data_IF_258991899870
#
_entry.id   IF_258991899870
#
_cell.length_a   1.000
_cell.length_b   1.000
_cell.length_c   1.000
_cell.angle_alpha   90.00
_cell.angle_beta   90.00
_cell.angle_gamma   90.00
#
_symmetry.space_group_name_H-M   'P 1'
#
loop_
_entity.id
_entity.type
_entity.pdbx_description
1 polymer ?
#
# COMPACT_ATOMS: atom_id res chain seq x y z
N UNK A 1 35.55 -1.91 11.78
CA UNK A 1 35.42 -1.32 12.63
C UNK A 1 33.59 -1.03 13.29
N UNK A 2 32.70 -1.79 13.84
CA UNK A 2 31.68 -2.05 14.20
C UNK A 2 31.20 -0.55 14.57
N UNK A 3 29.91 -0.24 13.90
CA UNK A 3 29.13 1.34 14.35
C UNK A 3 29.20 1.42 15.78
N UNK A 4 28.65 0.17 16.71
CA UNK A 4 28.16 -0.20 18.13
C UNK A 4 29.64 0.66 18.55
N UNK A 5 30.91 0.55 18.30
CA UNK A 5 31.86 1.24 18.87
C UNK A 5 32.05 3.07 19.00
N UNK A 6 31.32 3.66 18.17
CA UNK A 6 31.13 4.76 17.50
C UNK A 6 30.20 5.62 18.24
N UNK A 7 29.30 4.73 18.60
CA UNK A 7 27.93 5.57 18.94
C UNK A 7 27.67 5.39 20.48
N UNK A 8 28.05 5.95 21.24
CA UNK A 8 27.64 5.80 22.47
C UNK A 8 26.67 6.78 23.20
N UNK A 9 25.37 6.31 22.87
CA UNK A 9 23.91 7.19 23.20
C UNK A 9 22.73 7.31 22.66
N UNK A 10 21.44 6.80 22.91
CA UNK A 10 20.23 7.32 22.55
C UNK A 10 20.26 8.24 21.40
N UNK A 11 20.03 8.17 20.12
CA UNK A 11 19.77 8.95 18.74
C UNK A 11 18.19 8.99 18.56
N UNK A 12 17.76 9.82 18.38
CA UNK A 12 16.35 9.87 17.90
C UNK A 12 16.51 10.60 16.23
N UNK A 13 16.24 9.99 15.58
CA UNK A 13 15.67 10.42 13.89
C UNK A 13 14.56 10.92 13.32
N UNK A 14 14.20 11.77 12.88
CA UNK A 14 13.11 12.44 12.68
C UNK A 14 12.57 13.32 11.55
N UNK A 15 11.70 13.97 11.32
CA UNK A 15 11.54 15.05 10.23
C UNK A 15 11.18 15.90 11.03
N UNK A 16 12.25 17.37 10.78
CA UNK A 16 11.93 18.18 11.22
C UNK A 16 11.33 19.70 11.08
N UNK A 17 10.71 18.80 9.56
CA UNK A 17 9.63 19.93 8.84
C UNK A 17 8.00 18.89 9.17
N UNK A 18 8.54 17.81 10.20
CA UNK A 18 6.67 17.33 10.32
C UNK A 18 6.37 18.09 12.35
N UNK A 19 5.22 18.62 12.50
CA UNK A 19 5.05 19.40 13.59
C UNK A 19 5.16 18.52 14.45
N UNK A 20 4.41 17.18 14.82
CA UNK A 20 4.53 16.65 15.77
C UNK A 20 5.57 15.77 15.56
N UNK A 21 6.42 15.30 14.96
CA UNK A 21 7.68 15.35 15.21
C UNK A 21 9.12 15.92 15.68
N UNK A 22 9.03 17.61 15.36
CA UNK A 22 9.64 18.34 15.68
C UNK A 22 9.00 18.55 17.33
N UNK A 23 7.96 18.77 18.25
CA UNK A 23 7.36 18.64 19.28
C UNK A 23 8.13 17.50 20.32
N UNK A 24 8.27 16.31 19.49
CA UNK A 24 8.48 15.29 20.21
C UNK A 24 10.30 15.13 20.34
N UNK A 25 10.81 16.13 19.02
CA UNK A 25 12.27 16.24 19.13
C UNK A 25 12.19 16.93 20.51
N UNK A 26 11.44 18.54 20.06
CA UNK A 26 11.88 19.48 21.30
C UNK A 26 11.69 19.05 22.62
N UNK A 27 10.79 18.47 23.17
CA UNK A 27 10.72 17.81 24.50
C UNK A 27 11.70 16.62 24.96
N UNK A 28 12.34 15.79 23.73
CA UNK A 28 13.62 14.94 23.95
C UNK A 28 14.72 15.92 24.25
N UNK A 29 14.80 16.85 23.73
CA UNK A 29 16.46 18.03 23.69
C UNK A 29 16.53 18.47 25.13
N UNK A 30 15.31 18.73 25.71
CA UNK A 30 15.15 19.30 27.24
C UNK A 30 15.76 18.09 28.57
N UNK A 31 15.74 16.80 27.61
CA UNK A 31 16.30 15.74 28.46
C UNK A 31 18.06 15.59 27.69
N UNK A 32 18.48 15.41 26.64
CA UNK A 32 19.79 15.95 26.32
C UNK A 32 21.02 16.73 27.68
N UNK A 33 20.14 17.71 27.88
CA UNK A 33 20.98 18.71 28.95
C UNK A 33 21.10 17.69 30.51
N UNK A 34 20.60 16.65 30.39
CA UNK A 34 20.54 15.61 30.90
C UNK A 34 21.07 14.22 31.09
N UNK A 35 21.44 14.05 29.90
CA UNK A 35 21.84 12.61 29.36
C UNK A 35 22.01 12.42 28.33
N UNK A 36 22.83 11.52 27.95
CA UNK A 36 23.10 11.38 26.41
C UNK A 36 22.22 11.22 25.04
N UNK A 37 21.10 11.90 24.78
CA UNK A 37 20.50 11.99 23.59
C UNK A 37 20.71 12.88 22.25
N UNK A 38 20.95 12.39 21.24
CA UNK A 38 21.13 12.87 20.28
C UNK A 38 20.57 12.90 19.20
N UNK A 39 19.77 14.30 18.71
CA UNK A 39 18.78 14.68 17.51
C UNK A 39 19.38 14.67 16.42
N UNK A 40 18.95 14.12 15.36
CA UNK A 40 19.12 13.97 14.10
C UNK A 40 18.21 14.24 13.45
N UNK A 41 18.52 15.35 12.38
CA UNK A 41 17.32 15.73 11.50
C UNK A 41 17.35 14.91 10.63
N UNK A 42 16.68 14.29 9.61
CA UNK A 42 16.37 13.66 8.52
C UNK A 42 16.77 14.04 7.31
N UNK A 43 16.25 15.39 7.22
CA UNK A 43 16.23 16.64 6.24
C UNK A 43 17.40 17.10 5.71
N UNK A 44 18.05 17.62 7.05
CA UNK A 44 19.52 18.35 7.24
C UNK A 44 21.25 17.88 7.07
N UNK A 45 20.59 16.15 8.05
CA UNK A 45 22.05 14.99 8.12
C UNK A 45 21.61 13.92 7.83
N UNK A 46 20.93 14.19 6.10
CA UNK A 46 21.35 12.84 5.39
C UNK A 46 22.45 12.05 5.47
N UNK A 47 23.57 12.76 5.33
CA UNK A 47 25.03 11.65 5.11
C UNK A 47 25.45 11.36 6.09
N UNK A 48 24.80 11.40 7.42
CA UNK A 48 25.03 10.78 8.69
C UNK A 48 24.94 9.07 9.21
N UNK A 49 26.16 8.78 9.62
CA UNK A 49 26.36 7.46 9.40
C UNK A 49 25.03 6.43 9.97
N UNK A 50 24.19 6.71 11.06
CA UNK A 50 23.10 5.87 11.06
C UNK A 50 21.96 6.33 10.45
N UNK A 51 21.82 6.97 9.20
CA UNK A 51 21.35 7.21 8.27
C UNK A 51 21.39 5.47 6.89
N UNK A 52 22.35 5.64 7.06
CA UNK A 52 22.74 4.73 5.72
C UNK A 52 22.53 3.34 6.32
N UNK A 53 22.65 2.71 7.77
CA UNK A 53 21.71 2.15 8.75
C UNK A 53 20.57 1.89 8.84
N UNK A 54 19.76 2.90 8.65
CA UNK A 54 18.54 2.91 8.34
C UNK A 54 17.83 2.48 7.05
N UNK A 55 18.48 3.17 6.22
CA UNK A 55 18.11 2.82 4.67
C UNK A 55 18.53 1.13 4.57
N UNK A 56 19.54 0.63 4.83
CA UNK A 56 20.14 -0.79 4.72
C UNK A 56 18.81 -1.52 5.61
N UNK A 57 18.45 -1.01 6.44
CA UNK A 57 17.59 -1.82 7.12
C UNK A 57 16.10 -1.93 6.81
N UNK A 58 15.56 -1.11 5.76
CA UNK A 58 14.81 -0.71 5.20
C UNK A 58 13.15 0.04 5.86
N UNK A 59 14.08 1.06 6.82
CA UNK A 59 13.10 1.77 7.91
C UNK A 59 12.93 2.91 7.50
N UNK A 60 11.67 3.24 6.92
CA UNK A 60 10.96 4.59 5.85
C UNK A 60 10.84 5.87 7.16
N UNK A 61 11.54 6.40 6.70
CA UNK A 61 11.53 7.73 7.73
C UNK A 61 10.02 8.96 7.34
N UNK A 62 9.48 8.34 6.38
CA UNK A 62 8.14 9.16 5.82
C UNK A 62 6.97 8.50 6.91
N UNK A 63 7.28 6.86 6.92
CA UNK A 63 6.14 5.87 7.62
C UNK A 63 6.62 6.25 9.03
N UNK A 64 7.45 6.78 9.60
CA UNK A 64 7.23 7.30 11.07
C UNK A 64 9.02 7.76 11.56
N UNK A 65 8.93 8.14 12.70
CA UNK A 65 10.33 8.65 13.20
C UNK A 65 11.20 7.73 14.14
N UNK A 66 12.31 7.53 14.21
CA UNK A 66 13.48 6.25 14.62
C UNK A 66 13.91 6.48 15.87
N UNK A 67 14.19 5.68 17.04
CA UNK A 67 14.85 5.95 18.05
C UNK A 67 15.85 4.56 18.04
N UNK A 68 17.32 4.80 18.01
CA UNK A 68 18.40 3.97 18.55
C UNK A 68 18.75 3.90 19.54
N UNK A 69 19.13 3.05 20.06
CA UNK A 69 19.74 3.26 21.88
C UNK A 69 20.62 2.63 22.34
N UNK A 70 21.92 2.24 20.62
CA UNK A 70 23.16 2.02 21.13
C UNK A 70 23.15 0.36 20.50
N UNK A 71 21.86 -0.33 20.28
CA UNK A 71 22.10 -1.95 20.18
C UNK A 71 20.74 -2.05 19.14
N UNK A 72 19.65 -1.16 19.21
CA UNK A 72 18.18 -1.68 18.71
C UNK A 72 17.48 -0.45 18.18
N UNK A 73 17.05 -0.47 16.71
CA UNK A 73 16.16 0.06 16.14
C UNK A 73 14.61 0.27 16.68
N UNK A 74 14.20 1.37 16.95
CA UNK A 74 12.60 1.31 17.10
C UNK A 74 11.97 2.35 16.22
N UNK A 75 11.16 1.89 15.13
CA UNK A 75 10.80 2.65 14.70
C UNK A 75 8.87 3.02 14.60
N UNK A 76 8.18 4.08 14.41
CA UNK A 76 6.98 4.61 14.62
C UNK A 76 6.72 4.28 15.26
N UNK A 77 5.45 3.70 15.25
CA UNK A 77 4.96 2.99 16.85
C UNK A 77 5.58 2.24 17.89
N UNK A 78 6.65 1.57 17.37
CA UNK A 78 7.69 1.39 18.89
C UNK A 78 8.78 2.34 19.44
N UNK A 79 9.02 3.25 18.44
CA UNK A 79 9.64 4.84 19.22
C UNK A 79 8.94 5.32 19.86
N UNK A 80 7.26 5.69 19.76
CA UNK A 80 6.50 5.74 20.59
C UNK A 80 6.46 5.60 22.04
N UNK A 81 6.18 4.23 21.79
CA UNK A 81 6.36 2.96 23.41
C UNK A 81 7.37 3.05 23.94
N UNK A 82 8.78 3.39 23.07
CA UNK A 82 9.82 3.37 23.96
C UNK A 82 9.72 4.71 24.50
N UNK A 83 9.65 5.90 24.00
CA UNK A 83 9.42 6.82 24.55
C UNK A 83 8.15 7.37 25.88
N UNK A 84 7.19 6.28 25.91
CA UNK A 84 6.30 6.16 27.06
C UNK A 84 6.62 5.19 27.81
N UNK A 85 7.71 4.58 27.80
CA UNK A 85 8.71 3.97 29.13
C UNK A 85 9.92 4.46 29.24
N UNK A 86 10.60 4.98 28.71
CA UNK A 86 11.48 6.09 29.23
C UNK A 86 11.57 7.08 29.37
N UNK A 87 10.62 7.29 29.25
CA UNK A 87 10.23 8.99 29.32
C UNK A 87 10.28 9.56 30.12
N UNK A 88 11.11 10.73 31.04
CA UNK A 88 10.24 11.44 32.39
C UNK A 88 9.00 12.33 32.28
N UNK A 89 8.35 11.89 33.11
CA UNK A 89 6.39 12.39 33.14
C UNK A 89 6.55 14.17 33.46
N UNK A 90 7.50 14.87 32.75
CA UNK A 90 7.54 16.59 33.26
C UNK A 90 7.06 17.14 31.81
N UNK A 91 6.35 16.41 30.85
CA UNK A 91 6.27 16.94 29.34
C UNK A 91 5.02 16.55 29.43
N UNK A 92 3.38 17.43 28.72
CA UNK A 92 2.77 17.08 28.32
C UNK A 92 2.28 16.06 27.45
N UNK A 93 3.39 15.70 26.29
CA UNK A 93 3.50 15.11 24.84
C UNK A 93 3.64 13.71 26.18
N UNK A 94 4.57 13.26 26.97
CA UNK A 94 5.52 12.58 27.39
C UNK A 94 3.93 11.66 28.50
N UNK A 95 3.00 12.62 29.14
CA UNK A 95 2.20 12.51 29.20
C UNK A 95 1.07 12.00 29.07
N UNK A 96 0.58 12.27 27.61
CA UNK A 96 -0.42 11.75 26.80
C UNK A 96 0.02 10.67 26.18
N UNK A 97 1.60 10.35 25.65
CA UNK A 97 1.87 9.09 25.37
C UNK A 97 1.43 7.77 26.46
N UNK A 98 2.09 8.31 27.75
CA UNK A 98 2.02 7.46 28.80
C UNK A 98 0.69 7.21 29.35
N UNK A 99 -0.50 7.95 29.29
CA UNK A 99 -1.76 7.65 28.84
C UNK A 99 -2.21 6.83 28.33
N UNK A 100 -2.29 6.96 26.48
CA UNK A 100 -2.63 6.06 25.36
C UNK A 100 -1.39 4.58 25.32
N UNK A 101 -0.43 5.07 26.05
CA UNK A 101 0.12 3.63 25.94
C UNK A 101 0.00 2.56 27.20
N UNK A 102 -0.89 3.43 27.80
CA UNK A 102 -0.83 2.43 29.19
C UNK A 102 -1.77 0.97 29.38
N UNK A 103 -2.34 1.31 27.72
CA UNK A 103 -3.40 0.27 27.40
C UNK A 103 -3.22 -0.20 25.86
N UNK A 104 -2.47 -1.03 25.95
CA UNK A 104 -1.34 -2.05 24.78
C UNK A 104 -2.57 -2.23 23.38
N UNK A 105 -3.44 -2.86 23.49
CA UNK A 105 -4.81 -2.59 22.32
C UNK A 105 -5.14 -1.39 22.04
N UNK A 106 -5.36 -0.21 22.53
CA UNK A 106 -5.47 1.01 21.69
C UNK A 106 -4.23 1.55 21.10
N UNK A 107 -2.92 0.86 21.42
CA UNK A 107 -1.88 2.11 20.32
C UNK A 107 -1.84 1.40 18.98
N UNK A 108 -2.49 0.34 18.92
CA UNK A 108 -2.35 -0.35 17.52
C UNK A 108 -3.00 0.06 16.39
N UNK A 109 -4.51 0.36 17.66
CA UNK A 109 -5.47 1.38 17.17
C UNK A 109 -5.44 2.71 16.29
N UNK A 110 -4.26 3.80 17.29
CA UNK A 110 -4.19 4.70 17.65
C UNK A 110 -3.32 5.08 16.56
N UNK A 111 -2.29 4.59 16.47
CA UNK A 111 -1.06 4.98 15.47
C UNK A 111 -1.64 5.17 14.14
N UNK A 112 -2.24 4.47 13.54
CA UNK A 112 -2.47 4.85 12.19
C UNK A 112 -3.19 6.29 12.23
N UNK A 113 -4.20 6.63 13.00
CA UNK A 113 -4.41 7.86 13.34
C UNK A 113 -3.89 8.92 13.43
N UNK A 114 -2.62 8.79 14.50
CA UNK A 114 -1.30 9.44 14.48
C UNK A 114 -0.25 9.86 13.39
N UNK A 115 -0.32 8.96 12.31
CA UNK A 115 -0.08 8.89 11.08
C UNK A 115 -0.68 9.44 10.09
N UNK A 116 -1.94 9.61 10.15
CA UNK A 116 -3.35 10.17 9.21
C UNK A 116 -2.88 11.51 9.58
N UNK A 117 -2.50 11.96 10.62
CA UNK A 117 -2.27 13.61 10.82
C UNK A 117 -1.33 13.86 10.30
N UNK A 118 -0.20 13.21 10.78
CA UNK A 118 1.29 13.58 10.49
C UNK A 118 0.96 14.06 9.01
N UNK A 119 0.75 13.10 8.39
CA UNK A 119 0.48 13.04 6.89
C UNK A 119 -0.06 13.81 6.55
N UNK A 120 -1.39 14.64 7.08
CA UNK A 120 -2.30 15.60 6.58
C UNK A 120 -1.41 16.99 7.01
N UNK A 121 -0.74 17.31 7.99
CA UNK A 121 -0.23 18.49 8.39
C UNK A 121 0.85 18.19 7.64
N UNK A 122 2.17 17.14 7.36
CA UNK A 122 2.74 17.26 5.73
C UNK A 122 2.31 17.71 4.72
N UNK A 123 1.40 17.83 4.28
CA UNK A 123 0.22 17.54 2.98
C UNK A 123 -0.14 19.18 3.05
N UNK A 124 -0.17 19.63 4.14
CA UNK A 124 -1.32 21.00 3.93
C UNK A 124 0.17 22.31 4.11
N UNK A 125 1.09 21.74 4.25
CA UNK A 125 2.48 22.49 4.26
C UNK A 125 2.94 21.98 2.86
N UNK A 126 2.22 21.48 1.89
CA UNK A 126 3.56 21.49 0.61
C UNK A 126 4.43 20.60 1.00
N UNK A 127 5.00 20.17 2.24
CA UNK A 127 5.84 19.37 2.11
C UNK A 127 6.06 18.35 1.43
N UNK A 128 7.50 17.99 1.02
CA UNK A 128 7.98 16.93 -0.22
C UNK A 128 7.91 15.96 0.97
N UNK A 129 8.18 14.77 0.48
CA UNK A 129 8.39 12.99 1.25
C UNK A 129 10.28 13.19 1.06
N UNK A 130 10.83 12.61 2.30
CA UNK A 130 11.93 12.39 2.40
C UNK A 130 12.62 11.27 1.56
N UNK A 131 11.75 10.54 1.15
CA UNK A 131 12.15 8.82 0.27
C UNK A 131 13.45 9.02 0.56
N UNK A 132 13.71 8.51 1.99
CA UNK A 132 15.28 8.07 1.77
C UNK A 132 15.45 6.53 1.91
N UNK A 133 14.05 5.64 1.33
CA UNK A 133 14.54 4.32 0.49
C UNK A 133 14.33 4.20 -0.75
N UNK A 134 13.91 5.67 -1.62
CA UNK A 134 14.26 6.00 -2.77
C UNK A 134 12.87 5.23 -3.85
N UNK A 135 11.86 5.23 -3.09
CA UNK A 135 10.48 4.57 -3.51
C UNK A 135 10.11 4.98 -5.04
N UNK A 136 10.63 6.63 -5.12
CA UNK A 136 10.43 7.14 -6.83
C UNK A 136 10.33 6.74 -7.57
N UNK A 137 12.05 5.31 -7.52
CA UNK A 137 12.87 4.97 -8.47
C UNK A 137 12.28 3.72 -8.85
N UNK A 138 11.25 3.17 -7.93
CA UNK A 138 10.90 1.90 -8.70
C UNK A 138 9.58 1.44 -8.86
N UNK A 139 9.00 0.48 -9.35
CA UNK A 139 7.54 0.42 -9.10
C UNK A 139 6.82 -0.04 -8.33
N UNK A 140 5.91 0.56 -7.79
CA UNK A 140 4.87 -0.50 -6.77
C UNK A 140 5.07 -1.78 -6.59
N UNK A 141 5.02 -2.71 -7.85
CA UNK A 141 4.84 -4.06 -8.14
C UNK A 141 6.06 -4.99 -7.86
N UNK A 142 7.44 -3.94 -7.85
CA UNK A 142 9.12 -4.71 -8.14
C UNK A 142 9.00 -5.08 -6.23
N UNK A 143 8.12 -4.76 -5.41
CA UNK A 143 8.62 -5.26 -4.16
C UNK A 143 7.68 -6.28 -3.72
N UNK A 144 6.51 -6.49 -4.98
CA UNK A 144 5.93 -7.54 -4.15
C UNK A 144 6.23 -8.91 -5.61
N UNK A 145 6.82 -8.97 -6.62
CA UNK A 145 7.49 -9.89 -7.62
C UNK A 145 8.86 -10.13 -6.46
N UNK A 146 9.45 -9.51 -5.84
CA UNK A 146 10.86 -8.95 -5.57
C UNK A 146 11.99 -10.23 -6.60
N UNK A 147 12.38 -10.99 -6.47
CA UNK A 147 12.83 -11.81 -7.25
C UNK A 147 13.01 -12.22 -8.79
N UNK A 148 11.78 -12.28 -8.60
CA UNK A 148 11.01 -12.73 -10.12
C UNK A 148 10.60 -11.33 -10.79
N UNK A 149 10.98 -10.26 -10.33
CA UNK A 149 10.38 -9.13 -11.07
C UNK A 149 11.24 -9.12 -12.31
N UNK A 150 12.20 -9.11 -12.27
CA UNK A 150 13.29 -9.42 -13.40
C UNK A 150 13.69 -10.51 -14.54
N UNK A 151 12.53 -10.81 -14.15
CA UNK A 151 12.12 -12.70 -14.97
C UNK A 151 10.88 -12.50 -15.71
N UNK A 152 10.16 -10.99 -15.15
CA UNK A 152 8.97 -10.86 -16.00
C UNK A 152 8.67 -10.14 -17.39
N UNK A 153 8.00 -10.71 -18.54
CA UNK A 153 8.14 -10.33 -19.83
C UNK A 153 8.29 -8.96 -19.70
N UNK A 154 8.42 -8.24 -20.68
CA UNK A 154 8.54 -6.91 -20.90
C UNK A 154 7.00 -6.08 -20.61
N UNK A 155 5.93 -6.73 -21.55
CA UNK A 155 4.54 -6.29 -21.29
C UNK A 155 4.11 -6.45 -20.11
N UNK A 156 4.50 -7.20 -18.74
CA UNK A 156 4.04 -7.27 -17.81
C UNK A 156 4.96 -6.23 -16.93
N UNK A 157 5.92 -6.14 -17.34
CA UNK A 157 7.00 -4.98 -16.55
C UNK A 157 6.28 -3.43 -16.87
N UNK A 158 5.94 -3.41 -18.57
CA UNK A 158 5.14 -2.20 -18.43
C UNK A 158 3.69 -1.67 -17.94
N UNK A 159 3.10 -3.28 -17.85
CA UNK A 159 1.36 -3.35 -17.15
C UNK A 159 1.83 -2.61 -15.67
N UNK A 160 2.74 -3.17 -15.17
CA UNK A 160 3.25 -2.83 -13.55
C UNK A 160 4.47 -1.55 -13.49
N UNK A 161 4.35 -0.81 -14.30
CA UNK A 161 5.22 -0.03 -14.66
C UNK A 161 5.27 1.47 -13.46
N UNK A 162 4.02 1.43 -12.76
CA UNK A 162 3.81 2.79 -12.05
C UNK A 162 4.55 3.13 -10.65
N UNK A 163 5.20 3.97 -10.54
CA UNK A 163 6.21 4.45 -9.21
C UNK A 163 4.74 5.26 -7.93
N UNK A 164 5.60 4.64 -7.07
CA UNK A 164 4.50 5.23 -6.06
C UNK A 164 4.86 7.04 -5.76
N UNK A 165 3.86 7.93 -5.51
CA UNK A 165 4.60 9.01 -5.03
C UNK A 165 4.92 9.58 -6.40
N UNK A 166 3.88 9.90 -7.18
CA UNK A 166 4.16 10.35 -8.51
C UNK A 166 2.67 10.19 -9.67
N UNK A 167 2.77 11.22 -10.52
CA UNK A 167 1.38 11.11 -11.58
C UNK A 167 1.32 9.90 -12.52
N UNK A 168 2.32 8.77 -12.74
CA UNK A 168 2.12 8.18 -13.52
C UNK A 168 1.28 7.88 -13.82
N UNK A 169 0.81 6.99 -15.71
CA UNK A 169 -0.31 6.75 -15.92
C UNK A 169 0.01 5.95 -16.64
N UNK A 170 -0.55 4.52 -16.93
CA UNK A 170 -0.43 2.92 -17.56
C UNK A 170 -1.63 3.27 -18.26
N UNK A 171 -1.91 2.89 -19.06
CA UNK A 171 -3.21 2.82 -20.38
C UNK A 171 -3.45 1.48 -21.01
N UNK A 172 -4.36 0.38 -20.81
CA UNK A 172 -4.29 -0.85 -21.67
C UNK A 172 -5.74 -0.64 -22.29
N UNK A 173 -5.67 -0.95 -23.40
CA UNK A 173 -7.23 -1.07 -24.05
C UNK A 173 -7.52 -2.46 -24.85
N UNK A 174 -8.87 -3.21 -24.61
CA UNK A 174 -8.99 -4.39 -24.86
C UNK A 174 -10.34 -4.96 -25.19
N UNK A 175 -10.72 -6.14 -25.44
CA UNK A 175 -12.01 -6.69 -24.93
C UNK A 175 -12.17 -7.89 -24.58
N UNK A 176 -13.14 -7.55 -23.63
CA UNK A 176 -13.62 -8.59 -22.65
C UNK A 176 -14.88 -10.05 -22.79
N UNK A 177 -14.72 -10.77 -22.57
CA UNK A 177 -16.13 -11.93 -22.49
C UNK A 177 -16.71 -11.88 -20.69
N UNK A 178 -17.43 -11.32 -20.64
CA UNK A 178 -17.58 -11.02 -19.19
C UNK A 178 -18.96 -12.34 -19.06
N UNK A 179 -19.25 -12.77 -17.40
CA UNK A 179 -19.65 -14.16 -17.00
C UNK A 179 -20.23 -13.56 -16.19
N UNK A 180 -21.56 -13.54 -15.50
CA UNK A 180 -22.31 -13.65 -14.20
C UNK A 180 -23.36 -14.18 -14.00
N UNK A 181 -23.57 -15.25 -12.83
CA UNK A 181 -24.57 -16.37 -13.12
C UNK A 181 -25.15 -16.27 -11.12
N UNK A 182 -25.98 -16.59 -11.33
CA UNK A 182 -27.09 -16.95 -10.08
C UNK A 182 -25.59 -17.48 -9.05
N UNK A 183 -25.97 -17.04 -7.89
CA UNK A 183 -26.72 -16.21 -6.76
C UNK A 183 -26.51 -14.61 -7.45
N UNK A 184 -25.06 -14.46 -7.92
CA UNK A 184 -24.71 -13.64 -8.00
C UNK A 184 -25.16 -12.17 -8.74
N UNK A 185 -25.43 -12.51 -9.75
CA UNK A 185 -26.42 -11.81 -10.34
C UNK A 185 -28.13 -11.54 -9.51
N UNK A 186 -28.54 -11.91 -8.89
CA UNK A 186 -29.81 -11.32 -7.78
C UNK A 186 -29.15 -10.03 -6.91
N UNK A 187 -27.69 -10.16 -6.83
CA UNK A 187 -27.30 -9.04 -5.80
C UNK A 187 -26.72 -7.82 -7.09
N UNK A 188 -27.50 -7.75 -8.09
CA UNK A 188 -26.98 -6.95 -9.56
C UNK A 188 -26.90 -5.59 -9.08
N UNK A 189 -28.37 -4.98 -8.41
CA UNK A 189 -28.61 -3.76 -8.08
C UNK A 189 -27.79 -3.19 -7.17
N UNK A 190 -27.69 -3.89 -5.91
CA UNK A 190 -26.43 -3.63 -4.92
C UNK A 190 -25.12 -3.39 -5.74
N UNK A 191 -24.55 -4.20 -6.51
CA UNK A 191 -23.41 -4.26 -7.12
C UNK A 191 -23.09 -2.96 -8.22
N UNK A 192 -23.68 -2.24 -8.52
CA UNK A 192 -24.51 -1.26 -9.50
C UNK A 192 -24.69 -0.13 -8.52
N UNK A 193 -25.47 0.28 -7.52
CA UNK A 193 -25.01 0.86 -6.58
C UNK A 193 -23.62 1.31 -6.27
N UNK A 194 -23.31 0.24 -5.35
CA UNK A 194 -21.88 0.14 -4.77
C UNK A 194 -20.47 0.42 -5.73
N UNK A 195 -20.79 0.16 -6.98
CA UNK A 195 -20.22 0.51 -8.05
C UNK A 195 -18.98 -0.57 -7.86
N UNK A 196 -18.88 -1.70 -7.59
CA UNK A 196 -18.47 -3.40 -7.56
C UNK A 196 -18.24 -3.96 -9.20
N UNK A 197 -17.83 -4.71 -9.13
CA UNK A 197 -17.64 -5.70 -10.82
C UNK A 197 -19.28 -5.71 -11.18
N UNK A 198 -19.01 -5.44 -12.53
CA UNK A 198 -19.90 -5.47 -14.13
C UNK A 198 -21.09 -6.81 -13.67
N UNK A 199 -22.14 -6.88 -12.95
CA UNK A 199 -23.12 -7.87 -12.98
C UNK A 199 -23.38 -8.17 -14.39
N UNK A 200 -23.14 -8.08 -15.65
CA UNK A 200 -23.10 -8.09 -16.81
C UNK A 200 -22.93 -9.71 -17.35
N UNK A 201 -23.54 -10.68 -18.62
CA UNK A 201 -23.11 -11.08 -19.83
C UNK A 201 -23.13 -10.73 -21.03
N UNK A 202 -21.94 -10.49 -21.43
CA UNK A 202 -21.61 -9.87 -23.01
C UNK A 202 -20.14 -10.30 -23.11
N UNK A 203 -20.46 -10.94 -24.56
CA UNK A 203 -18.81 -11.08 -25.02
C UNK A 203 -18.41 -10.30 -26.36
N UNK A 204 -17.51 -9.87 -26.22
CA UNK A 204 -16.34 -9.27 -26.87
C UNK A 204 -16.39 -7.50 -26.45
N UNK A 205 -16.81 -7.20 -24.55
CA UNK A 205 -16.97 -5.92 -24.19
C UNK A 205 -15.88 -4.87 -24.69
N UNK A 206 -15.94 -3.79 -25.11
CA UNK A 206 -14.63 -3.13 -25.16
C UNK A 206 -14.17 -2.46 -23.84
N UNK A 207 -12.87 -2.71 -23.09
CA UNK A 207 -12.55 -2.06 -22.40
C UNK A 207 -11.76 -1.41 -22.02
N UNK A 208 -11.88 -0.15 -21.30
CA UNK A 208 -10.59 0.68 -21.07
C UNK A 208 -9.98 0.57 -19.46
N UNK A 209 -9.02 0.18 -19.21
CA UNK A 209 -8.11 0.37 -18.06
C UNK A 209 -7.20 1.23 -17.76
N UNK A 210 -7.00 2.16 -16.52
CA UNK A 210 -6.20 3.52 -16.16
C UNK A 210 -5.52 3.15 -15.29
N UNK A 211 -4.36 2.58 -15.14
CA UNK A 211 -3.57 2.24 -13.83
C UNK A 211 -2.69 3.99 -13.43
N UNK A 212 -3.04 4.15 -12.61
CA UNK A 212 -2.91 5.74 -11.82
C UNK A 212 -1.97 5.33 -10.48
N UNK A 213 -0.85 6.26 -10.06
CA UNK A 213 -0.32 6.58 -8.99
C UNK A 213 -0.91 7.15 -8.28
N UNK A 214 -0.71 7.50 -7.06
CA UNK A 214 -1.05 8.67 -6.74
C UNK A 214 0.36 9.51 -6.00
N UNK A 215 0.13 10.49 -5.73
CA UNK A 215 1.12 11.74 -4.61
C UNK A 215 1.56 11.16 -3.98
N UNK A 216 0.19 10.68 -2.56
CA UNK A 216 0.38 10.83 -1.49
C UNK A 216 0.13 9.20 -0.96
N UNK A 217 0.40 8.41 -1.75
CA UNK A 217 0.11 6.74 -1.64
C UNK A 217 0.66 5.94 -2.36
N UNK A 218 1.57 4.62 -2.01
CA UNK A 218 1.86 3.39 -2.14
C UNK A 218 0.76 2.72 -3.37
N UNK A 219 -0.88 2.71 -2.99
CA UNK A 219 -1.84 2.27 -3.91
C UNK A 219 -1.13 2.56 -5.42
N UNK A 220 -1.72 1.57 -5.97
CA UNK A 220 -2.06 1.27 -7.48
C UNK A 220 -3.54 1.53 -7.57
N UNK A 221 -3.80 2.18 -8.17
CA UNK A 221 -5.11 2.88 -8.65
C UNK A 221 -5.62 2.22 -10.02
N UNK A 222 -7.10 1.73 -10.02
CA UNK A 222 -7.67 1.08 -11.29
C UNK A 222 -8.64 1.78 -11.42
N UNK A 223 -8.66 1.98 -12.75
CA UNK A 223 -9.75 2.86 -13.37
C UNK A 223 -10.39 1.68 -14.27
N UNK A 224 -11.39 1.17 -14.30
CA UNK A 224 -11.76 0.17 -15.54
C UNK A 224 -13.30 0.92 -15.67
N UNK A 225 -13.21 1.01 -17.25
CA UNK A 225 -14.56 1.56 -18.11
C UNK A 225 -14.58 0.51 -19.14
N UNK A 226 -15.81 -0.35 -18.88
CA UNK A 226 -16.80 -1.17 -19.89
C UNK A 226 -17.49 -1.00 -20.46
N UNK A 227 -17.77 -0.69 -21.66
CA UNK A 227 -18.51 -0.54 -23.12
C UNK A 227 -19.48 -1.50 -23.20
N UNK A 228 -20.71 -1.82 -22.32
CA UNK A 228 -21.73 -2.58 -22.75
C UNK A 228 -22.59 -2.05 -23.88
N UNK A 229 -23.04 -2.56 -25.05
CA UNK A 229 -23.53 -2.45 -25.95
C UNK A 229 -24.95 -1.44 -25.60
N UNK A 230 -25.84 -2.03 -24.47
CA UNK A 230 -27.02 -1.67 -24.45
C UNK A 230 -27.52 -0.28 -22.90
N UNK A 231 -26.06 -0.04 -22.50
CA UNK A 231 -25.93 0.37 -21.17
C UNK A 231 -24.65 1.59 -21.46
N UNK A 232 -25.26 2.47 -20.43
CA UNK A 232 -24.03 3.83 -20.49
C UNK A 232 -22.39 3.09 -19.85
N UNK A 233 -21.28 3.50 -20.41
CA UNK A 233 -19.98 3.09 -19.76
C UNK A 233 -20.03 2.47 -18.48
N UNK A 234 -20.02 1.60 -17.92
CA UNK A 234 -19.81 0.91 -16.33
C UNK A 234 -17.96 1.00 -16.09
N UNK A 235 -18.65 1.71 -14.84
CA UNK A 235 -17.20 2.43 -14.17
C UNK A 235 -16.80 1.25 -12.87
N UNK A 236 -16.13 0.84 -13.11
CA UNK A 236 -15.18 -0.07 -11.75
C UNK A 236 -13.99 0.29 -11.45
N UNK A 237 -13.94 1.13 -10.12
CA UNK A 237 -12.82 1.59 -9.33
C UNK A 237 -12.48 0.98 -8.35
N UNK A 238 -11.34 0.58 -7.98
CA UNK A 238 -10.03 -0.22 -7.03
C UNK A 238 -8.89 0.47 -7.21
N UNK A 239 -8.05 -0.08 -5.97
CA UNK A 239 -6.77 0.14 -5.45
C UNK A 239 -6.32 -0.86 -5.06
N UNK A 240 -4.58 -1.63 -5.29
CA UNK A 240 -4.57 -2.48 -5.08
C UNK A 240 -3.26 -1.82 -3.65
N UNK A 241 -3.72 -2.48 -2.48
CA UNK A 241 -2.59 -2.10 -1.52
C UNK A 241 -1.56 -2.91 -0.94
N UNK A 242 0.13 -3.07 -1.20
CA UNK A 242 0.70 -4.23 -0.80
C UNK A 242 0.66 -4.38 1.17
N UNK A 243 0.25 -5.32 1.66
CA UNK A 243 -0.05 -5.82 3.19
C UNK A 243 1.55 -6.33 3.50
N UNK A 244 1.85 -7.48 2.67
CA UNK A 244 3.34 -7.91 3.11
C UNK A 244 3.46 -8.86 1.83
N UNK A 245 5.00 -8.60 1.95
CA UNK A 245 6.07 -8.97 0.58
C UNK A 245 4.80 -9.49 -0.49
N UNK A 246 4.40 -10.29 -0.92
CA UNK A 246 3.35 -10.23 -2.27
C UNK A 246 2.21 -10.65 -1.94
N UNK A 247 1.75 -10.19 -0.88
CA UNK A 247 0.12 -10.05 -0.41
C UNK A 247 -0.11 -9.09 -0.40
N UNK A 248 -1.33 -8.90 -1.56
CA UNK A 248 -2.08 -7.95 -1.59
C UNK A 248 -3.07 -7.70 -1.26
N UNK A 249 -3.87 -6.38 -1.14
CA UNK A 249 -5.11 -6.10 -1.16
C UNK A 249 -5.88 -5.64 -1.94
N UNK A 250 -6.91 -5.50 -3.22
CA UNK A 250 -7.62 -4.92 -3.95
C UNK A 250 -8.71 -4.24 -3.29
N UNK A 251 -9.06 -2.99 -3.20
CA UNK A 251 -10.16 -2.71 -1.94
C UNK A 251 -10.90 -1.88 -2.86
N UNK A 252 -12.25 -1.95 -3.16
CA UNK A 252 -13.17 -2.00 -3.88
C UNK A 252 -13.54 -0.78 -2.79
N UNK A 253 -15.01 -0.02 -3.69
CA UNK A 253 -15.61 1.11 -3.26
C UNK A 253 -16.29 0.61 -1.70
N UNK A 254 -16.20 1.41 -0.54
CA UNK A 254 -16.72 1.10 0.44
C UNK A 254 -16.10 0.25 1.43
N UNK A 255 -14.59 0.53 1.22
CA UNK A 255 -13.82 -0.30 1.67
C UNK A 255 -13.70 -1.91 1.60
N UNK A 256 -14.25 -2.49 1.11
CA UNK A 256 -14.67 -3.91 0.92
C UNK A 256 -12.94 -4.53 -0.14
N UNK A 257 -11.95 -5.39 0.62
CA UNK A 257 -10.74 -5.52 -0.05
C UNK A 257 -10.98 -7.10 -0.34
N UNK A 258 -10.43 -7.44 -1.58
CA UNK A 258 -10.47 -8.67 -1.80
C UNK A 258 -8.58 -9.27 -1.81
N UNK A 259 -8.20 -10.21 -1.00
CA UNK A 259 -6.73 -9.92 -0.07
C UNK A 259 -5.95 -11.31 -1.33
N UNK A 260 -5.36 -10.95 -1.73
CA UNK A 260 -5.10 -11.67 -2.75
C UNK A 260 -2.87 -12.29 -2.73
N UNK A 261 -2.28 -12.97 -3.35
CA UNK A 261 -1.06 -13.38 -3.12
C UNK A 261 -1.01 -13.49 -4.62
N UNK A 262 0.40 -12.73 -4.92
CA UNK A 262 0.97 -12.39 -6.28
C UNK A 262 2.16 -13.47 -6.63
N UNK A 263 2.08 -14.40 -7.48
CA UNK A 263 3.44 -15.39 -7.74
C UNK A 263 3.44 -15.31 -9.23
N UNK A 264 4.65 -15.73 -9.41
CA UNK A 264 5.26 -15.46 -10.62
C UNK A 264 5.72 -17.31 -11.01
N UNK A 265 5.30 -18.05 -11.98
CA UNK A 265 5.45 -19.74 -11.96
C UNK A 265 6.53 -20.03 -13.22
N UNK A 266 7.19 -18.80 -13.84
CA UNK A 266 7.82 -18.67 -14.97
C UNK A 266 7.18 -19.04 -16.39
N UNK A 267 5.78 -18.72 -16.62
CA UNK A 267 4.77 -18.79 -17.76
C UNK A 267 3.86 -17.25 -17.34
N UNK A 268 3.37 -17.11 -16.44
CA UNK A 268 2.27 -16.61 -16.37
C UNK A 268 2.21 -16.02 -14.70
N UNK A 269 1.76 -14.61 -14.44
CA UNK A 269 1.45 -13.97 -13.27
C UNK A 269 0.21 -14.78 -12.29
N UNK A 270 -0.13 -14.97 -11.39
CA UNK A 270 -1.24 -15.95 -10.71
C UNK A 270 -1.66 -15.17 -9.32
N UNK A 271 -2.78 -14.23 -9.22
CA UNK A 271 -3.28 -13.94 -8.16
C UNK A 271 -4.05 -14.77 -7.54
N UNK A 272 -3.64 -15.34 -6.13
CA UNK A 272 -4.33 -16.65 -5.31
C UNK A 272 -4.98 -15.83 -4.04
N UNK A 273 -6.03 -16.73 -3.96
CA UNK A 273 -7.67 -16.17 -3.36
C UNK A 273 -6.20 -16.04 -1.56
N UNK A 274 -6.85 -15.03 -0.99
CA UNK A 274 -6.23 -15.22 0.24
C UNK A 274 -7.28 -14.83 1.49
N UNK A 275 -8.54 -14.45 0.94
CA UNK A 275 -9.42 -14.21 1.99
C UNK A 275 -10.28 -12.54 1.34
N UNK A 276 -10.92 -12.06 2.50
CA UNK A 276 -11.44 -10.94 2.27
C UNK A 276 -11.44 -10.16 3.66
N UNK A 277 -11.22 -8.62 3.56
CA UNK A 277 -11.09 -7.66 4.23
C UNK A 277 -11.80 -6.70 4.02
N UNK A 278 -12.20 -5.98 5.46
CA UNK A 278 -12.57 -4.37 5.33
C UNK A 278 -11.79 -3.55 5.53
N UNK A 279 -11.55 -2.22 4.99
CA UNK A 279 -10.43 -1.42 5.05
C UNK A 279 -11.55 -0.52 6.04
N UNK A 280 -11.34 -0.24 7.59
CA UNK A 280 -12.05 0.52 8.64
C UNK A 280 -10.80 1.48 8.66
N UNK A 281 -11.07 2.87 8.68
CA UNK A 281 -9.98 4.06 9.82
C UNK A 281 -8.48 3.58 9.61
N UNK A 282 -8.53 3.33 8.20
CA UNK A 282 -6.94 2.97 8.13
C UNK A 282 -6.63 1.92 8.24
N UNK A 283 -7.34 0.62 8.86
CA UNK A 283 -6.97 -0.92 9.02
C UNK A 283 -8.07 -1.67 8.57
N UNK A 284 -7.24 -2.83 7.84
CA UNK A 284 -7.72 -4.32 7.64
C UNK A 284 -8.43 -4.95 8.38
N UNK A 285 -9.65 -5.20 8.62
CA UNK A 285 -10.27 -6.42 9.46
C UNK A 285 -10.72 -7.51 8.35
N UNK A 286 -10.21 -8.62 8.58
CA UNK A 286 -10.46 -9.53 8.04
C UNK A 286 -11.73 -10.23 7.86
N UNK A 287 -12.73 -10.49 7.13
CA UNK A 287 -13.89 -10.95 6.87
C UNK A 287 -14.52 -12.14 6.53
N UNK A 288 -15.11 -13.11 6.88
CA UNK A 288 -15.07 -14.89 6.60
C UNK A 288 -16.11 -14.58 5.76
N UNK A 289 -16.01 -13.61 4.04
CA UNK A 289 -16.57 -13.85 3.21
C UNK A 289 -16.31 -14.60 2.38
N UNK A 290 -15.86 -15.24 2.10
CA UNK A 290 -15.21 -16.63 0.86
C UNK A 290 -16.08 -17.80 1.05
N UNK A 291 -17.21 -17.87 1.60
CA UNK A 291 -18.40 -19.00 2.22
C UNK A 291 -19.26 -18.20 0.67
N UNK A 292 -19.39 -17.11 1.42
CA UNK A 292 -20.65 -16.26 0.49
C UNK A 292 -20.49 -15.40 -0.52
N UNK A 293 -19.32 -15.04 -1.37
CA UNK A 293 -18.93 -14.75 -2.25
C UNK A 293 -17.95 -15.77 -2.93
N UNK A 294 -17.33 -16.57 -2.87
CA UNK A 294 -16.68 -17.35 -2.87
C UNK A 294 -14.86 -16.91 -3.49
N UNK A 295 -14.58 -17.76 -3.85
CA UNK A 295 -12.84 -17.49 -4.22
C UNK A 295 -12.46 -16.66 -5.75
N UNK A 296 -12.03 -15.52 -5.53
CA UNK A 296 -11.60 -14.73 -6.68
C UNK A 296 -10.05 -15.44 -6.77
N UNK A 297 -9.56 -15.62 -8.61
CA UNK A 297 -8.64 -15.77 -8.93
C UNK A 297 -8.42 -15.12 -10.02
N UNK A 298 -7.13 -14.92 -10.28
CA UNK A 298 -6.62 -14.30 -11.94
C UNK A 298 -5.11 -14.71 -11.94
N UNK A 299 -5.06 -14.78 -13.46
CA UNK A 299 -3.78 -15.17 -14.01
C UNK A 299 -3.51 -14.31 -15.67
N UNK A 300 -2.49 -13.46 -15.55
CA UNK A 300 -2.34 -12.98 -16.90
C UNK A 300 -0.95 -13.44 -17.35
N UNK A 301 -1.32 -13.59 -18.78
CA UNK A 301 0.03 -14.13 -19.54
C UNK A 301 0.40 -13.62 -20.89
N UNK A 302 1.98 -13.16 -20.59
CA UNK A 302 2.14 -12.08 -22.10
C UNK A 302 1.84 -13.08 -23.06
N UNK A 303 1.97 -12.30 -24.45
CA UNK A 303 1.35 -12.92 -25.57
C UNK A 303 2.42 -12.28 -26.34
N UNK A 304 3.35 -11.48 -26.45
CA UNK A 304 4.18 -10.34 -26.97
C UNK A 304 4.31 -9.35 -26.28
N UNK A 305 5.21 -8.65 -26.99
CA UNK A 305 5.82 -7.12 -26.17
C UNK A 305 4.59 -5.67 -25.92
N UNK A 306 3.24 -6.04 -25.98
CA UNK A 306 2.69 -5.12 -26.24
C UNK A 306 1.43 -5.46 -25.32
N UNK A 307 1.23 -7.13 -25.62
CA UNK A 307 -0.21 -7.56 -25.49
C UNK A 307 0.26 -9.02 -24.45
N UNK A 308 -0.96 -8.50 -23.78
CA UNK A 308 -1.15 -9.93 -22.40
C UNK A 308 -2.50 -10.24 -22.41
N UNK A 309 -2.86 -11.53 -22.64
CA UNK A 309 -3.91 -11.88 -22.01
C UNK A 309 -4.43 -12.35 -20.41
N UNK A 310 -5.75 -11.72 -19.99
CA UNK A 310 -5.96 -11.95 -18.42
C UNK A 310 -7.94 -12.45 -18.14
N UNK A 311 -7.51 -13.48 -17.20
CA UNK A 311 -8.56 -14.47 -16.86
C UNK A 311 -8.97 -13.78 -15.20
N UNK A 312 -9.93 -13.88 -15.04
CA UNK A 312 -9.94 -13.28 -13.88
C UNK A 312 -11.34 -14.16 -13.57
N UNK A 313 -11.86 -14.76 -12.69
CA UNK A 313 -12.82 -15.40 -12.06
C UNK A 313 -13.42 -15.61 -10.55
N UNK A 314 -14.25 -15.97 -9.99
CA UNK A 314 -14.62 -16.01 -8.73
C UNK A 314 -16.05 -17.28 -8.78
N UNK A 315 -15.09 -18.21 -7.64
CA UNK A 315 -15.68 -19.51 -7.43
C UNK A 315 -16.45 -19.73 -6.08
N UNK A 316 -18.03 -19.63 -6.18
CA UNK A 316 -18.12 -20.26 -5.17
C UNK A 316 -17.99 -21.57 -4.96
N UNK A 317 -18.28 -21.78 -3.49
CA UNK A 317 -18.32 -23.31 -2.54
C UNK A 317 -19.40 -24.11 -3.51
N UNK A 318 -20.73 -23.44 -3.24
CA UNK A 318 -21.95 -24.80 -3.94
C UNK A 318 -21.97 -24.62 -5.32
N UNK A 319 -22.01 -23.21 -5.76
CA UNK A 319 -22.24 -22.87 -7.36
C UNK A 319 -21.47 -22.72 -8.55
N UNK A 320 -20.27 -22.81 -8.07
CA UNK A 320 -18.92 -22.98 -8.71
C UNK A 320 -18.30 -21.82 -9.33
N UNK A 321 -18.26 -21.55 -10.36
CA UNK A 321 -18.06 -20.38 -11.03
C UNK A 321 -19.14 -19.05 -11.56
N UNK A 322 -19.15 -18.54 -10.79
CA UNK A 322 -20.12 -17.20 -10.42
C UNK A 322 -20.16 -16.07 -11.29
N UNK A 323 -18.94 -16.12 -10.97
CA UNK A 323 -18.07 -15.05 -12.39
C UNK A 323 -16.97 -15.16 -13.07
N UNK A 324 -16.83 -14.68 -14.28
CA UNK A 324 -15.29 -14.43 -15.08
C UNK A 324 -15.50 -13.65 -15.74
N UNK A 325 -14.26 -12.86 -16.05
CA UNK A 325 -13.95 -12.08 -17.20
C UNK A 325 -12.54 -12.70 -17.96
N UNK A 326 -12.51 -12.72 -18.91
CA UNK A 326 -11.41 -13.25 -19.93
C UNK A 326 -11.25 -12.41 -21.09
N UNK A 327 -9.92 -11.78 -21.35
CA UNK A 327 -9.41 -11.53 -22.53
C UNK A 327 -8.30 -10.88 -23.12
N UNK A 328 -8.24 -9.70 -23.48
CA UNK A 328 -6.92 -9.51 -24.00
C UNK A 328 -6.48 -7.96 -24.30
N UNK A 329 -5.75 -7.41 -23.38
CA UNK A 329 -5.16 -6.21 -23.24
C UNK A 329 -3.85 -5.88 -24.43
N UNK A 330 -3.64 -4.84 -24.75
CA UNK A 330 -2.81 -4.16 -25.23
C UNK A 330 -2.20 -2.93 -24.54
N UNK A 331 -1.12 -2.93 -24.46
CA UNK A 331 -0.49 -1.33 -24.23
C UNK A 331 -0.67 -0.08 -24.73
N UNK A 332 -1.59 0.57 -24.45
CA UNK A 332 -1.59 1.78 -25.16
C UNK A 332 -0.59 2.91 -24.97
N UNK A 333 -0.32 3.57 -23.85
CA UNK A 333 0.63 4.61 -23.76
C UNK A 333 0.90 4.55 -21.82
N UNK A 334 2.34 5.07 -22.14
CA UNK A 334 2.77 5.59 -20.36
C UNK A 334 3.15 6.77 -20.58
N UNK A 335 2.24 7.41 -19.50
CA UNK A 335 2.48 9.12 -18.99
C UNK A 335 3.65 8.71 -18.35
N UNK A 336 4.45 9.01 -17.74
CA UNK A 336 5.70 9.49 -16.88
C UNK A 336 5.22 10.86 -15.83
N UNK A 337 4.99 11.19 -15.12
CA UNK A 337 4.54 12.52 -14.84
C UNK A 337 4.87 12.70 -12.67
#
# INVERSE_FOLDING_TARGET
MNMNDKMNGIYFVYDGECPLCRSAAYALRIKEKFGALHLINARTEADHPLMAEINKRGLDLDEGMIIYDGSNFYHGQTALEFMARHGAAKNSFTVFCKSLFRWRPITVITYPWMRGTRNMLIRNKNIGRIDNLNHKSTPIFQSIFSDAWDNLPPVLKKHYANRPYCNDIVTVSGHLDIMCKAPLTWLAPIMRLMGQIPPANEENVPVTVEFKSDLHSKAFQFNRQFYFKSTKPYAFRSQMIQVQDNVVIEVMRFGLGWKMRYTWDGTKVILSHKGYALKLFGHFVPVPLTLFMGKGYAEEVAVDEHRFDMITHITHPWWGKVYQYKGRFEIMEKLDG
#
